data_IF_966550045492
#
_entry.id   IF_966550045492
#
_cell.length_a   1.000
_cell.length_b   1.000
_cell.length_c   1.000
_cell.angle_alpha   90.00
_cell.angle_beta   90.00
_cell.angle_gamma   90.00
#
_symmetry.space_group_name_H-M   'P 1'
#
loop_
_entity.id
_entity.type
_entity.pdbx_description
1 polymer ?
#
# COMPACT_ATOMS: atom_id res chain seq x y z
N UNK A 1 14.61 -3.05 2.72
CA UNK A 1 13.84 -3.95 4.11
C UNK A 1 13.54 -3.24 5.60
N UNK A 2 14.14 -2.08 5.92
CA UNK A 2 13.61 -1.71 7.20
C UNK A 2 12.23 -0.93 6.82
N UNK A 3 11.88 -0.70 5.57
CA UNK A 3 10.78 0.11 5.37
C UNK A 3 9.62 -1.27 4.72
N UNK A 4 10.09 -2.29 4.69
CA UNK A 4 9.15 -3.96 4.73
C UNK A 4 8.68 -3.80 6.30
N UNK A 5 9.51 -3.65 7.58
CA UNK A 5 9.54 -3.73 8.58
C UNK A 5 8.80 -2.74 9.27
N UNK A 6 7.85 -1.68 8.52
CA UNK A 6 6.81 -0.29 9.05
C UNK A 6 8.53 0.34 9.87
N UNK A 7 9.18 0.09 9.95
CA UNK A 7 10.22 1.19 10.79
C UNK A 7 10.76 2.75 9.87
N UNK A 8 9.97 3.10 8.92
CA UNK A 8 9.89 4.47 7.96
C UNK A 8 10.62 5.34 8.92
N UNK A 9 10.10 6.07 9.64
CA UNK A 9 10.63 7.13 10.78
C UNK A 9 12.18 6.83 10.70
N UNK A 10 12.64 5.71 11.47
CA UNK A 10 14.26 5.25 11.92
C UNK A 10 14.95 5.67 10.47
N UNK A 11 14.28 5.65 9.45
CA UNK A 11 14.99 5.43 8.04
C UNK A 11 15.28 7.20 7.75
N UNK A 12 14.03 7.84 7.87
CA UNK A 12 14.17 9.12 8.00
C UNK A 12 14.99 9.89 8.94
N UNK A 13 15.40 9.12 9.83
CA UNK A 13 16.23 10.17 11.11
C UNK A 13 17.82 9.78 10.37
N UNK A 14 17.88 8.28 10.16
CA UNK A 14 19.30 7.53 9.60
C UNK A 14 19.58 8.93 7.84
N UNK A 15 18.68 9.00 7.19
CA UNK A 15 18.92 9.74 6.65
C UNK A 15 19.03 11.21 6.58
N UNK A 16 18.48 11.58 7.36
CA UNK A 16 18.70 13.51 7.94
C UNK A 16 19.86 13.15 8.79
N UNK A 17 20.52 12.33 9.33
CA UNK A 17 21.54 12.60 9.94
C UNK A 17 22.69 12.25 9.23
N UNK A 18 22.68 11.32 8.23
CA UNK A 18 23.79 11.10 7.18
C UNK A 18 23.97 12.27 6.12
N UNK A 19 23.23 12.81 5.94
CA UNK A 19 23.00 13.51 4.97
C UNK A 19 23.26 15.09 5.30
N UNK A 20 22.77 15.27 6.57
CA UNK A 20 22.96 16.29 7.29
C UNK A 20 24.25 17.04 7.65
N UNK A 21 24.85 15.33 8.13
CA UNK A 21 26.11 15.66 8.55
C UNK A 21 26.94 15.43 7.37
N UNK A 22 26.88 14.67 6.12
CA UNK A 22 27.56 14.70 5.27
C UNK A 22 27.55 16.06 4.56
N UNK A 23 26.85 16.72 4.31
CA UNK A 23 26.38 18.16 3.61
C UNK A 23 27.64 19.23 5.26
N UNK A 24 27.36 19.05 5.97
CA UNK A 24 28.24 19.69 7.17
C UNK A 24 29.75 19.58 6.81
N UNK A 25 29.88 18.32 6.64
CA UNK A 25 31.85 17.99 6.00
C UNK A 25 31.93 18.11 5.08
N UNK A 26 31.25 17.90 4.25
CA UNK A 26 31.65 18.61 2.42
C UNK A 26 31.35 19.93 2.37
N UNK A 27 30.96 20.59 3.07
CA UNK A 27 31.34 22.39 3.24
C UNK A 27 32.42 22.47 4.09
N UNK A 28 32.95 22.03 4.82
CA UNK A 28 34.29 21.84 5.96
C UNK A 28 35.29 21.47 5.44
N UNK A 29 35.12 20.45 4.16
CA UNK A 29 36.21 19.94 3.54
C UNK A 29 36.41 20.88 2.39
N UNK A 30 35.32 21.41 1.68
CA UNK A 30 35.03 22.18 0.32
C UNK A 30 35.91 23.96 0.39
N UNK A 31 35.69 24.46 1.65
CA UNK A 31 35.74 25.72 2.11
C UNK A 31 36.61 26.13 3.29
N UNK A 32 37.08 25.11 3.75
CA UNK A 32 38.25 24.75 5.17
C UNK A 32 39.19 24.70 4.95
N UNK A 33 40.77 24.40 5.61
CA UNK A 33 41.59 25.19 5.51
C UNK A 33 42.57 23.95 4.70
N UNK A 34 42.06 23.33 4.17
CA UNK A 34 42.70 22.04 3.45
C UNK A 34 42.17 22.55 2.30
N UNK A 35 40.85 23.37 1.64
CA UNK A 35 40.86 24.14 0.62
C UNK A 35 40.70 22.73 -0.90
N UNK A 36 40.29 21.54 -0.40
CA UNK A 36 40.03 20.55 -1.29
C UNK A 36 38.88 20.42 -2.47
N UNK A 37 38.46 22.05 -2.79
CA UNK A 37 37.35 22.26 -3.34
C UNK A 37 36.43 20.89 -4.14
N UNK A 38 36.07 20.31 -5.09
CA UNK A 38 35.32 19.96 -5.47
C UNK A 38 35.58 18.15 -4.91
N UNK A 39 36.69 18.02 -4.79
CA UNK A 39 37.01 16.33 -3.97
C UNK A 39 36.73 16.83 -2.62
N UNK A 40 36.63 18.08 -1.85
CA UNK A 40 36.09 18.18 -0.60
C UNK A 40 34.31 17.73 -0.35
N UNK A 41 33.72 18.22 -1.69
CA UNK A 41 32.39 17.72 -1.78
C UNK A 41 31.93 16.22 -1.70
N UNK A 42 32.71 15.85 -2.79
CA UNK A 42 32.57 14.57 -2.92
C UNK A 42 32.98 13.71 -1.63
N UNK A 43 33.72 14.02 -1.14
CA UNK A 43 34.56 12.79 0.33
C UNK A 43 33.47 13.25 1.19
N UNK A 44 33.16 14.46 1.52
CA UNK A 44 31.47 14.76 2.37
C UNK A 44 30.40 14.02 2.25
N UNK A 45 30.23 13.56 0.99
CA UNK A 45 29.27 12.84 0.52
C UNK A 45 29.20 11.67 0.56
N UNK A 46 30.17 11.22 0.07
CA UNK A 46 30.83 9.74 0.25
C UNK A 46 30.59 9.07 1.84
N UNK A 47 31.43 10.26 2.94
CA UNK A 47 31.30 9.27 3.87
C UNK A 47 29.83 9.44 4.69
N UNK A 48 28.88 10.52 3.91
CA UNK A 48 27.34 10.80 4.83
C UNK A 48 27.12 9.38 4.44
N UNK A 49 26.81 9.16 2.92
CA UNK A 49 26.24 7.77 2.38
C UNK A 49 27.03 6.34 3.22
N UNK A 50 28.18 6.66 3.31
CA UNK A 50 28.74 5.60 4.45
C UNK A 50 28.38 5.46 5.71
N UNK A 51 28.01 6.61 6.26
CA UNK A 51 27.59 6.57 7.80
C UNK A 51 26.65 6.30 7.26
N UNK A 52 25.44 6.38 6.67
CA UNK A 52 24.18 5.91 6.68
C UNK A 52 24.37 4.67 6.34
N UNK A 53 25.10 3.91 5.65
CA UNK A 53 25.03 2.17 5.35
C UNK A 53 25.10 1.71 6.55
N UNK A 54 26.16 2.27 7.38
CA UNK A 54 26.33 1.66 8.74
C UNK A 54 25.39 1.69 9.70
N UNK A 55 24.76 2.86 9.82
CA UNK A 55 23.46 3.04 10.62
C UNK A 55 22.99 2.17 10.13
N UNK A 56 22.38 1.79 9.05
CA UNK A 56 21.50 0.83 8.31
C UNK A 56 21.76 -0.86 8.54
N UNK A 57 22.88 -1.31 8.93
CA UNK A 57 23.65 -2.41 9.20
C UNK A 57 23.62 -2.56 10.18
N UNK A 58 23.57 -1.65 11.31
CA UNK A 58 23.62 -2.03 12.79
C UNK A 58 22.00 -1.97 13.22
N UNK A 59 21.09 -1.36 12.40
CA UNK A 59 19.86 -1.30 12.70
C UNK A 59 19.23 -2.51 12.30
N UNK A 60 19.53 -3.08 11.43
CA UNK A 60 19.74 -4.48 10.60
C UNK A 60 19.98 -5.79 12.04
N UNK A 61 21.48 -5.65 12.08
CA UNK A 61 22.44 -6.40 13.24
C UNK A 61 21.46 -6.62 14.12
N UNK A 62 20.71 -5.39 14.78
CA UNK A 62 19.99 -4.98 16.22
C UNK A 62 18.23 -5.92 16.35
N UNK A 63 17.98 -5.83 14.79
CA UNK A 63 16.44 -6.42 14.25
C UNK A 63 16.41 -7.95 15.34
N UNK A 64 15.78 -8.32 16.04
CA UNK A 64 14.82 -9.58 16.21
C UNK A 64 13.90 -10.20 15.58
N UNK A 65 15.06 -10.93 14.13
CA UNK A 65 14.43 -11.51 12.91
C UNK A 65 12.85 -12.45 13.38
N UNK A 66 13.17 -12.67 14.44
CA UNK A 66 12.16 -14.35 14.89
C UNK A 66 10.55 -13.09 15.51
N UNK A 67 10.63 -12.46 16.43
CA UNK A 67 9.70 -11.36 16.44
C UNK A 67 9.20 -10.55 15.28
N UNK A 68 10.05 -10.22 14.34
CA UNK A 68 9.89 -9.61 13.17
C UNK A 68 8.71 -10.80 12.43
N UNK A 69 9.02 -11.95 12.23
CA UNK A 69 8.77 -12.73 11.22
C UNK A 69 7.53 -13.23 11.86
N UNK A 70 7.45 -13.06 13.11
CA UNK A 70 5.63 -13.38 14.13
C UNK A 70 4.75 -12.18 13.87
N UNK A 71 5.51 -11.07 14.01
CA UNK A 71 4.57 -10.21 13.91
C UNK A 71 4.37 -10.29 12.01
N UNK A 72 4.42 -10.35 11.00
CA UNK A 72 4.79 -10.06 9.76
C UNK A 72 3.62 -11.46 9.48
N UNK A 73 3.49 -12.83 10.08
CA UNK A 73 2.75 -13.62 10.21
C UNK A 73 0.64 -13.50 10.57
N UNK A 74 1.14 -12.59 12.07
CA UNK A 74 0.23 -12.17 12.22
C UNK A 74 -0.44 -11.08 11.87
N UNK A 75 0.31 -10.70 10.74
CA UNK A 75 -0.56 -8.69 10.13
C UNK A 75 -1.02 -10.01 8.71
N UNK A 76 -0.13 -10.93 8.42
CA UNK A 76 -1.15 -11.15 7.44
C UNK A 76 -1.83 -12.12 7.40
N UNK A 77 -2.31 -13.25 8.51
CA UNK A 77 -2.97 -13.65 8.79
C UNK A 77 -4.48 -12.83 9.15
N UNK A 78 -4.27 -11.47 9.96
CA UNK A 78 -5.40 -10.26 9.93
C UNK A 78 -5.83 -9.96 8.50
N UNK A 79 -4.73 -9.86 7.96
CA UNK A 79 -4.98 -9.14 6.46
C UNK A 79 -6.15 -10.23 5.93
N UNK A 80 -5.76 -11.78 5.68
CA UNK A 80 -6.60 -12.44 4.95
C UNK A 80 -8.04 -12.58 5.46
N UNK A 81 -8.35 -12.15 7.47
CA UNK A 81 -9.14 -12.64 7.49
C UNK A 81 -10.31 -11.12 6.87
N UNK A 82 -9.77 -10.52 7.01
CA UNK A 82 -10.21 -8.89 6.77
C UNK A 82 -10.55 -9.22 5.12
N UNK A 83 -10.06 -9.81 4.28
CA UNK A 83 -10.68 -10.44 3.12
C UNK A 83 -11.05 -11.05 2.93
N UNK A 84 -11.55 -12.01 3.50
CA UNK A 84 -12.81 -13.36 3.84
C UNK A 84 -13.93 -12.41 4.49
N UNK A 85 -13.83 -11.77 5.20
CA UNK A 85 -15.09 -11.18 5.72
C UNK A 85 -15.69 -9.99 4.64
N UNK A 86 -14.89 -9.07 4.07
CA UNK A 86 -15.11 -8.68 3.05
C UNK A 86 -15.65 -8.72 1.84
N UNK A 87 -15.71 -10.33 0.64
CA UNK A 87 -15.90 -11.20 0.46
C UNK A 87 -16.91 -11.65 0.63
N UNK A 88 -17.44 -11.89 2.60
CA UNK A 88 -18.53 -12.60 2.46
C UNK A 88 -19.94 -12.06 2.15
N UNK A 89 -19.34 -10.61 3.01
CA UNK A 89 -20.40 -9.23 3.32
C UNK A 89 -20.39 -8.58 1.65
N UNK A 90 -19.64 -8.77 0.63
CA UNK A 90 -19.65 -8.61 -0.52
C UNK A 90 -20.82 -9.87 -1.47
N UNK A 91 -20.93 -10.54 -0.83
CA UNK A 91 -21.31 -11.61 -1.61
C UNK A 91 -22.59 -12.02 -0.92
N UNK A 92 -23.11 -11.84 0.52
CA UNK A 92 -24.07 -11.40 1.18
C UNK A 92 -24.89 -10.03 0.61
N UNK A 93 -24.32 -8.48 0.41
CA UNK A 93 -25.17 -7.89 -0.73
C UNK A 93 -25.29 -8.78 -1.84
N UNK A 94 -24.81 -9.09 -2.11
CA UNK A 94 -25.24 -9.69 -3.80
C UNK A 94 -26.03 -10.26 -4.03
N UNK A 95 -25.93 -11.12 -3.06
CA UNK A 95 -27.52 -12.65 -2.67
C UNK A 95 -28.66 -11.50 -2.19
N UNK A 96 -28.71 -10.27 -0.98
CA UNK A 96 -29.43 -9.73 -0.85
C UNK A 96 -30.04 -8.65 -2.48
N UNK A 97 -29.18 -7.95 -2.28
CA UNK A 97 -29.95 -7.58 -4.08
C UNK A 97 -30.78 -8.27 -5.00
N UNK A 98 -30.66 -9.45 -4.74
CA UNK A 98 -32.19 -9.86 -5.42
C UNK A 98 -33.32 -10.31 -4.30
N UNK A 99 -33.34 -10.09 -3.14
CA UNK A 99 -34.05 -10.11 -1.58
C UNK A 99 -34.45 -9.04 -1.40
N UNK A 100 -34.35 -7.95 -2.23
CA UNK A 100 -34.73 -6.13 -2.17
C UNK A 100 -35.88 -6.12 -1.53
N UNK A 101 -36.85 -6.43 -1.39
CA UNK A 101 -38.45 -5.94 -0.74
C UNK A 101 -38.92 -6.27 0.48
N UNK A 102 -38.34 -8.03 0.71
CA UNK A 102 -38.32 -8.66 2.29
C UNK A 102 -37.33 -8.34 3.27
N UNK A 103 -35.90 -8.12 3.11
CA UNK A 103 -34.77 -7.37 3.29
C UNK A 103 -35.43 -5.83 3.93
N UNK A 104 -35.94 -4.78 3.01
CA UNK A 104 -35.82 -3.34 3.01
C UNK A 104 -37.24 -3.36 4.11
N UNK A 105 -38.21 -4.57 4.51
CA UNK A 105 -39.50 -4.69 4.65
C UNK A 105 -39.08 -4.71 6.05
N UNK A 106 -38.56 -6.00 6.65
CA UNK A 106 -37.79 -6.39 8.12
C UNK A 106 -36.67 -5.35 8.36
N UNK A 107 -35.92 -4.59 7.68
CA UNK A 107 -34.90 -3.60 8.57
C UNK A 107 -36.28 -2.28 8.79
N UNK A 108 -36.68 -2.15 7.93
CA UNK A 108 -37.67 -1.08 8.04
C UNK A 108 -38.71 -1.27 9.71
N UNK A 109 -39.36 -2.43 10.16
CA UNK A 109 -39.96 -3.20 10.85
C UNK A 109 -38.96 -3.08 12.37
N UNK A 110 -37.58 -3.63 12.20
CA UNK A 110 -36.46 -3.40 12.83
C UNK A 110 -36.06 -2.10 13.40
N UNK A 111 -35.86 -1.05 12.26
CA UNK A 111 -35.68 -0.26 12.63
C UNK A 111 -36.51 0.81 13.63
N UNK A 112 -37.90 0.47 13.56
CA UNK A 112 -38.96 1.19 14.07
C UNK A 112 -39.16 0.32 15.94
N UNK A 113 -38.55 -1.20 16.04
CA UNK A 113 -38.55 -1.21 17.44
C UNK A 113 -37.15 -1.03 17.71
N UNK A 114 -35.88 -0.58 17.60
CA UNK A 114 -34.87 0.38 17.95
C UNK A 114 -34.50 1.54 17.50
N UNK A 115 -35.00 2.48 18.14
CA UNK A 115 -34.22 3.93 17.37
C UNK A 115 -33.09 4.43 18.08
N UNK A 116 -32.17 3.22 17.63
CA UNK A 116 -30.51 3.87 17.73
C UNK A 116 -29.96 4.24 16.57
N UNK A 117 -29.78 5.05 16.33
CA UNK A 117 -29.24 6.25 15.09
C UNK A 117 -28.01 4.56 13.79
N UNK A 118 -28.90 4.38 13.62
CA UNK A 118 -28.15 3.58 11.90
C UNK A 118 -26.76 4.21 11.16
N UNK A 119 -26.88 5.57 11.21
CA UNK A 119 -25.59 5.95 10.78
C UNK A 119 -24.15 5.81 11.14
N UNK A 120 -23.56 4.59 12.06
CA UNK A 120 -22.38 4.26 12.07
C UNK A 120 -22.56 3.26 11.27
N UNK A 121 -23.15 2.11 10.69
CA UNK A 121 -22.74 1.15 9.48
C UNK A 121 -23.17 2.01 8.40
N UNK A 122 -23.76 2.81 7.45
CA UNK A 122 -23.70 3.34 6.61
C UNK A 122 -22.78 4.41 5.93
N UNK A 123 -21.98 5.43 7.26
CA UNK A 123 -20.87 6.02 6.46
C UNK A 123 -19.57 5.65 5.66
N UNK A 124 -19.62 4.76 6.53
CA UNK A 124 -17.65 4.10 5.53
C UNK A 124 -18.19 3.34 4.04
N UNK A 125 -19.47 3.46 3.85
CA UNK A 125 -19.84 2.70 2.53
C UNK A 125 -20.14 4.00 1.70
N UNK A 126 -20.47 4.92 1.81
CA UNK A 126 -20.27 6.17 0.94
C UNK A 126 -18.99 6.97 1.20
N UNK A 127 -17.85 6.70 1.95
CA UNK A 127 -16.43 7.26 1.71
C UNK A 127 -16.09 6.19 0.69
N UNK A 128 -15.78 4.91 0.86
CA UNK A 128 -15.02 4.25 -0.51
C UNK A 128 -15.46 4.58 -2.20
N UNK A 129 -16.84 4.64 -1.67
CA UNK A 129 -17.36 5.50 -3.30
C UNK A 129 -17.36 6.53 -4.10
N UNK A 130 -16.55 7.35 -3.03
CA UNK A 130 -16.27 8.70 -3.14
C UNK A 130 -14.71 8.91 -3.69
N UNK A 131 -13.61 7.86 -3.76
CA UNK A 131 -12.84 7.99 -3.83
C UNK A 131 -12.04 6.81 -4.80
N UNK A 132 -13.16 5.92 -5.39
CA UNK A 132 -12.73 5.16 -6.11
C UNK A 132 -12.76 6.25 -7.89
N UNK A 133 -12.07 5.95 -9.00
CA UNK A 133 -12.46 6.35 -10.45
C UNK A 133 -13.13 6.64 -11.02
N UNK A 134 -13.52 6.90 -11.68
CA UNK A 134 -14.88 7.08 -12.76
C UNK A 134 -14.43 5.58 -13.59
N UNK A 135 -14.99 4.75 -13.40
CA UNK A 135 -14.80 3.29 -14.72
C UNK A 135 -14.99 4.09 -15.96
N UNK A 136 -14.26 4.22 -17.07
CA UNK A 136 -14.23 4.36 -18.54
C UNK A 136 -15.82 3.83 -18.66
N UNK A 137 -16.29 4.84 -19.19
CA UNK A 137 -17.76 4.52 -19.50
C UNK A 137 -17.74 3.50 -20.86
N UNK A 138 -18.03 2.09 -21.23
CA UNK A 138 -18.16 1.56 -21.54
C UNK A 138 -19.14 1.49 -22.89
N UNK A 139 -18.93 2.65 -23.95
CA UNK A 139 -19.67 3.35 -24.84
C UNK A 139 -19.38 1.81 -25.52
N UNK A 140 -21.11 1.12 -25.65
CA UNK A 140 -21.60 0.25 -26.49
C UNK A 140 -21.87 0.71 -27.27
N UNK A 141 -20.88 0.03 -28.80
CA UNK A 141 -20.71 0.43 -30.36
C UNK A 141 -20.34 -0.38 -30.61
N UNK A 142 -20.67 -1.76 -31.48
CA UNK A 142 -20.00 -2.67 -32.60
C UNK A 142 -20.73 -3.91 -32.48
N UNK A 143 -21.50 -3.82 -33.29
CA UNK A 143 -22.66 -4.67 -33.85
C UNK A 143 -21.88 -6.36 -34.23
N UNK A 144 -22.72 -7.28 -34.28
CA UNK A 144 -22.19 -8.40 -34.79
C UNK A 144 -22.25 -8.36 -36.65
N UNK A 145 -20.55 -8.28 -36.77
CA UNK A 145 -20.43 -8.71 -38.26
C UNK A 145 -20.05 -10.10 -38.37
N UNK A 146 -20.73 -10.89 -39.12
CA UNK A 146 -20.48 -12.14 -39.43
C UNK A 146 -19.39 -11.86 -40.41
N UNK A 147 -19.13 -13.41 -41.17
CA UNK A 147 -18.25 -14.01 -41.77
C UNK A 147 -16.53 -14.28 -41.72
N UNK A 148 -16.13 -15.48 -42.03
CA UNK A 148 -14.91 -15.40 -42.63
C UNK A 148 -13.98 -16.29 -42.09
N UNK A 149 -13.75 -18.03 -42.22
CA UNK A 149 -13.26 -19.35 -43.25
C UNK A 149 -11.52 -18.59 -42.51
N UNK A 150 -10.93 -19.45 -42.22
CA UNK A 150 -9.66 -20.19 -42.60
C UNK A 150 -8.70 -21.20 -41.39
N UNK A 151 -8.81 -21.91 -41.07
CA UNK A 151 -8.16 -23.19 -41.72
C UNK A 151 -6.74 -23.58 -41.64
N UNK A 152 -5.98 -24.33 -41.29
CA UNK A 152 -4.71 -24.83 -40.98
C UNK A 152 -4.04 -25.07 -39.88
N UNK A 153 -4.25 -26.65 -39.32
CA UNK A 153 -3.80 -27.72 -39.20
C UNK A 153 -2.23 -27.37 -39.03
N UNK A 154 -1.71 -27.62 -37.73
CA UNK A 154 -0.06 -28.11 -37.71
C UNK A 154 -0.28 -29.02 -36.37
N UNK A 155 0.18 -30.39 -37.01
CA UNK A 155 0.57 -31.77 -36.39
C UNK A 155 2.46 -31.56 -36.30
N UNK A 156 2.80 -31.76 -35.24
CA UNK A 156 4.10 -32.35 -35.05
C UNK A 156 4.46 -31.93 -34.07
N UNK A 157 4.70 -33.22 -32.97
CA UNK A 157 5.59 -34.12 -33.12
C UNK A 157 6.99 -33.96 -31.98
#
# INVERSE_FOLDING_TARGET
>A
VLRGCGRQGQLLLHNALGFGGGLALSWWLTFGPHQMGLAGLWLGILAGVTFVAILNLLAMASLDWAAEVRYARMLRAMRDSSRVRRSLIAHALQADVWADEVLVEALLEEAQADPRPLHIIYQDIQHQNMTSPPRPSVDGGGGPAADGAASSAAAGA
#
